data_IF_810083403122
#
_entry.id   IF_810083403122
#
_cell.length_a   1.000
_cell.length_b   1.000
_cell.length_c   1.000
_cell.angle_alpha   90.00
_cell.angle_beta   90.00
_cell.angle_gamma   90.00
#
_symmetry.space_group_name_H-M   'P 1'
#
loop_
_entity.id
_entity.type
_entity.pdbx_description
1 polymer ?
#
# COMPACT_ATOMS: atom_id res chain seq x y z
N UNK A 1 -10.99 -11.24 9.45
CA UNK A 1 -9.94 -10.53 9.69
C UNK A 1 -9.15 -10.49 11.01
N UNK A 2 -7.95 -9.60 11.05
CA UNK A 2 -7.07 -10.59 11.90
C UNK A 2 -7.79 -10.58 13.31
N UNK A 3 -8.81 -9.90 13.05
CA UNK A 3 -9.09 -9.99 15.03
C UNK A 3 -10.24 -11.18 15.19
N UNK A 4 -10.75 -11.86 13.76
CA UNK A 4 -11.57 -12.78 14.06
C UNK A 4 -10.39 -14.42 14.60
N UNK A 5 -8.97 -14.61 13.84
CA UNK A 5 -8.42 -15.83 14.20
C UNK A 5 -6.80 -15.06 14.22
N UNK A 6 -6.90 -14.12 15.72
CA UNK A 6 -5.13 -13.19 15.92
C UNK A 6 -4.07 -14.33 15.61
N UNK A 7 -4.23 -15.78 16.03
CA UNK A 7 -3.34 -16.69 16.63
C UNK A 7 -3.22 -17.18 14.96
N UNK A 8 -3.34 -17.09 13.90
CA UNK A 8 -3.44 -17.48 12.62
C UNK A 8 -2.98 -16.29 12.14
N UNK A 9 -3.35 -15.40 12.29
CA UNK A 9 -2.65 -13.71 11.73
C UNK A 9 -1.26 -13.43 12.23
N UNK A 10 -0.72 -13.97 13.17
CA UNK A 10 0.57 -13.90 14.28
C UNK A 10 1.02 -14.96 13.24
N UNK A 11 0.66 -16.29 12.81
CA UNK A 11 1.43 -17.18 12.17
C UNK A 11 1.89 -16.31 10.58
N UNK A 12 0.85 -16.22 9.75
CA UNK A 12 0.64 -16.04 8.11
C UNK A 12 1.11 -14.83 7.95
N UNK A 13 0.85 -13.83 8.98
CA UNK A 13 1.96 -12.21 8.41
C UNK A 13 2.96 -12.00 9.13
N UNK A 14 3.29 -13.11 10.47
CA UNK A 14 4.35 -12.97 10.97
C UNK A 14 5.69 -13.83 10.69
N UNK A 15 5.52 -14.96 11.02
CA UNK A 15 6.25 -16.34 11.38
C UNK A 15 6.53 -16.96 10.44
N UNK A 16 5.30 -17.39 9.18
CA UNK A 16 5.59 -17.76 7.71
C UNK A 16 6.11 -16.70 7.02
N UNK A 17 6.65 -15.81 6.92
CA UNK A 17 7.54 -14.77 5.65
C UNK A 17 9.05 -14.79 6.11
N UNK A 18 9.21 -14.93 8.10
CA UNK A 18 10.64 -15.52 8.62
C UNK A 18 11.52 -16.21 8.09
N UNK A 19 10.12 -17.52 8.13
CA UNK A 19 10.82 -19.22 7.51
C UNK A 19 11.06 -18.90 5.70
N UNK A 20 10.12 -18.44 5.39
CA UNK A 20 10.09 -18.39 3.81
C UNK A 20 11.94 -17.37 3.57
N UNK A 21 11.84 -16.72 4.17
CA UNK A 21 12.80 -15.58 4.20
C UNK A 21 14.60 -16.46 4.84
N UNK A 22 13.96 -17.01 4.89
CA UNK A 22 15.33 -18.12 5.91
C UNK A 22 15.55 -18.87 4.54
N UNK A 23 14.44 -19.85 4.33
CA UNK A 23 14.78 -20.81 3.35
C UNK A 23 15.06 -20.51 2.04
N UNK A 24 14.63 -19.50 1.43
CA UNK A 24 14.42 -19.21 0.12
C UNK A 24 15.12 -17.73 -0.30
N UNK A 25 15.40 -16.81 0.55
CA UNK A 25 16.06 -15.90 0.32
C UNK A 25 15.69 -14.87 -0.81
N UNK A 26 16.50 -14.33 -1.40
CA UNK A 26 15.92 -13.42 -2.74
C UNK A 26 14.64 -14.02 -3.07
N UNK A 27 14.42 -15.13 -3.08
CA UNK A 27 13.71 -15.77 -4.28
C UNK A 27 11.77 -15.34 -3.68
N UNK A 28 12.22 -14.92 -2.74
CA UNK A 28 10.85 -14.28 -1.86
C UNK A 28 10.59 -12.88 -2.24
N UNK A 29 9.77 -12.52 -2.41
CA UNK A 29 9.17 -11.02 -2.35
C UNK A 29 8.05 -11.29 -1.47
N UNK A 30 8.34 -10.68 -0.17
CA UNK A 30 7.48 -10.33 0.69
C UNK A 30 6.92 -8.86 0.66
N UNK A 31 5.23 -8.80 0.52
CA UNK A 31 4.18 -7.40 0.22
C UNK A 31 4.09 -7.60 1.72
N UNK A 32 4.53 -6.29 2.47
CA UNK A 32 3.71 -5.61 3.70
C UNK A 32 3.40 -4.25 3.63
N UNK A 33 3.19 -3.54 4.79
CA UNK A 33 2.27 -2.81 5.02
C UNK A 33 2.59 -1.85 5.30
N UNK A 34 2.07 0.11 4.89
CA UNK A 34 2.35 0.98 5.25
C UNK A 34 1.49 1.65 6.88
N UNK A 35 0.82 0.43 7.53
CA UNK A 35 -0.05 0.21 8.31
C UNK A 35 1.17 -0.31 9.11
N UNK A 36 2.45 -0.30 9.23
CA UNK A 36 3.41 -0.60 10.06
C UNK A 36 3.59 0.78 11.04
N UNK A 37 3.39 2.01 10.62
CA UNK A 37 3.48 3.08 11.05
C UNK A 37 1.86 3.57 11.44
N UNK A 38 2.42 4.60 12.40
CA UNK A 38 0.88 5.06 13.29
C UNK A 38 -0.19 5.73 12.17
N UNK A 39 0.52 6.93 11.62
CA UNK A 39 -0.81 7.62 10.73
C UNK A 39 -0.80 8.77 11.48
N UNK A 40 -1.24 8.99 12.92
CA UNK A 40 -1.21 10.27 13.31
C UNK A 40 0.46 11.02 13.60
N UNK A 41 0.97 10.39 13.92
CA UNK A 41 2.31 10.90 14.46
C UNK A 41 3.95 10.72 13.55
N UNK A 42 4.54 11.31 13.23
CA UNK A 42 5.79 11.61 12.20
C UNK A 42 6.18 10.78 11.22
N UNK A 43 4.81 11.41 10.48
CA UNK A 43 4.83 11.25 8.94
C UNK A 43 5.60 12.66 8.66
N UNK A 44 6.42 12.47 7.09
CA UNK A 44 6.37 10.88 6.56
C UNK A 44 7.60 9.56 6.89
N UNK A 45 7.64 8.93 6.87
CA UNK A 45 8.09 7.64 6.98
C UNK A 45 8.95 6.86 6.01
N UNK A 46 10.49 6.84 6.50
CA UNK A 46 11.42 6.35 5.62
C UNK A 46 11.94 4.16 6.44
N UNK A 47 13.06 4.12 5.84
CA UNK A 47 12.74 2.30 6.45
C UNK A 47 13.46 2.46 7.70
N UNK A 48 14.08 3.83 7.99
CA UNK A 48 14.44 3.89 9.57
C UNK A 48 13.66 4.13 10.73
N UNK A 49 12.45 4.84 10.11
CA UNK A 49 11.26 5.43 11.03
C UNK A 49 10.84 4.33 12.09
N UNK A 50 10.48 5.07 13.42
CA UNK A 50 9.96 3.93 14.20
C UNK A 50 8.76 3.17 13.56
N UNK A 51 8.48 2.06 14.21
CA UNK A 51 7.21 1.46 13.60
C UNK A 51 6.09 1.50 15.04
N UNK A 52 5.64 1.92 14.99
CA UNK A 52 4.19 2.42 15.98
C UNK A 52 3.13 1.82 15.49
N UNK A 53 2.66 0.53 14.77
CA UNK A 53 0.91 0.57 14.84
C UNK A 53 0.01 0.64 15.52
N UNK A 54 -1.42 1.09 14.97
CA UNK A 54 -2.13 1.18 16.23
C UNK A 54 -2.96 0.05 16.27
N UNK A 55 -3.24 -1.08 15.42
CA UNK A 55 -4.15 -2.14 15.31
C UNK A 55 -3.03 -3.37 14.94
N UNK A 56 -3.92 -4.74 15.26
CA UNK A 56 -3.24 -5.75 15.40
C UNK A 56 -2.64 -6.23 13.92
N UNK A 57 -3.45 -5.90 12.99
CA UNK A 57 -3.08 -5.83 11.75
C UNK A 57 -1.49 -5.60 11.00
N UNK A 58 -1.45 -4.20 11.57
CA UNK A 58 0.08 -3.33 11.36
C UNK A 58 0.98 -3.94 12.23
N UNK A 59 0.16 -4.86 13.60
CA UNK A 59 1.61 -5.51 14.27
C UNK A 59 1.51 -6.25 13.80
N UNK A 60 1.06 -7.44 13.15
CA UNK A 60 1.52 -8.75 12.85
C UNK A 60 2.14 -8.65 11.53
N UNK A 61 2.20 -7.49 10.80
CA UNK A 61 2.98 -7.41 9.33
C UNK A 61 4.59 -6.54 10.03
N UNK A 62 4.21 -5.89 10.90
CA UNK A 62 5.69 -5.19 11.40
C UNK A 62 6.77 -6.33 11.90
N UNK A 63 5.51 -7.61 12.04
CA UNK A 63 6.69 -8.60 12.97
C UNK A 63 7.41 -9.74 11.76
N UNK A 64 6.05 -9.70 10.57
CA UNK A 64 6.62 -10.42 9.53
C UNK A 64 7.51 -9.53 8.50
N UNK A 65 7.95 -8.40 9.10
CA UNK A 65 9.30 -7.52 7.82
C UNK A 65 10.86 -8.45 8.36
N UNK A 66 11.39 -8.86 7.65
CA UNK A 66 12.08 -9.45 7.28
C UNK A 66 13.67 -8.83 6.25
N UNK A 67 14.74 -8.74 7.11
CA UNK A 67 15.68 -8.76 6.09
C UNK A 67 16.18 -9.55 5.34
N UNK A 68 16.08 -11.00 5.42
CA UNK A 68 15.75 -12.07 4.50
C UNK A 68 15.77 -12.47 3.36
N UNK A 69 14.40 -12.27 2.82
CA UNK A 69 13.74 -11.60 1.64
C UNK A 69 13.66 -10.38 1.35
N UNK A 70 13.21 -10.16 0.05
CA UNK A 70 12.90 -8.77 -0.77
C UNK A 70 11.76 -8.29 -0.17
N UNK A 71 11.92 -7.68 1.27
CA UNK A 71 10.15 -7.36 1.54
C UNK A 71 10.26 -5.84 1.04
N UNK A 72 8.52 -5.53 0.80
CA UNK A 72 8.25 -3.80 -0.04
C UNK A 72 7.34 -4.00 0.89
N UNK A 73 7.42 -2.66 1.61
CA UNK A 73 6.53 -1.79 2.65
C UNK A 73 5.48 -1.08 1.66
N UNK A 74 4.49 -1.42 1.28
CA UNK A 74 3.84 -0.65 0.25
C UNK A 74 2.09 -0.36 0.70
N UNK A 75 1.27 0.98 0.37
CA UNK A 75 0.07 0.84 0.09
C UNK A 75 -0.68 0.23 -0.86
N UNK A 76 -1.48 -0.28 -1.22
CA UNK A 76 -2.28 -0.33 -2.62
C UNK A 76 -3.78 -0.42 -2.82
N UNK A 77 -3.99 -0.06 -3.71
CA UNK A 77 -5.44 0.30 -4.42
C UNK A 77 -5.54 -0.09 -5.59
N UNK A 78 -7.00 -0.46 -6.01
CA UNK A 78 -7.22 -0.82 -7.48
C UNK A 78 -8.51 -2.37 -7.30
N UNK A 79 -8.37 -2.97 -8.57
CA UNK A 79 -9.97 -4.31 -8.47
C UNK A 79 -9.31 -5.26 -7.65
N UNK A 80 -10.05 -5.90 -6.98
CA UNK A 80 -10.22 -6.94 -6.26
C UNK A 80 -10.58 -8.25 -7.50
N UNK A 81 -10.16 -9.47 -7.26
CA UNK A 81 -10.38 -9.92 -8.40
C UNK A 81 -11.53 -11.16 -7.00
N UNK A 82 -11.72 -10.98 -5.82
CA UNK A 82 -12.39 -11.93 -5.23
C UNK A 82 -12.46 -10.63 -4.26
N UNK A 83 -14.45 -10.26 -3.81
CA UNK A 83 -14.66 -9.47 -2.97
C UNK A 83 -14.86 -8.26 -3.30
N UNK A 84 -15.67 -7.43 -2.42
CA UNK A 84 -15.68 -6.08 -3.07
C UNK A 84 -15.50 -4.96 -1.70
N UNK A 85 -14.44 -5.27 -0.96
CA UNK A 85 -14.09 -4.25 -0.17
C UNK A 85 -13.38 -3.06 0.10
N UNK A 86 -12.17 -2.95 -0.82
CA UNK A 86 -11.26 -2.30 -1.09
C UNK A 86 -11.84 -0.54 -1.44
N UNK A 87 -11.19 0.38 -1.43
CA UNK A 87 -11.42 1.48 -1.90
C UNK A 87 -12.12 2.26 -3.24
N UNK A 88 -11.33 1.28 -3.93
CA UNK A 88 -12.11 1.30 -5.57
C UNK A 88 -13.23 0.82 -5.65
N UNK A 89 -13.46 -0.84 -5.73
CA UNK A 89 -15.01 -1.14 -5.60
C UNK A 89 -16.28 -0.36 -4.46
N UNK A 90 -15.87 0.22 -3.46
CA UNK A 90 -16.65 1.01 -2.72
C UNK A 90 -16.82 2.06 -3.27
N UNK A 91 -15.65 2.70 -4.29
CA UNK A 91 -16.50 3.91 -4.44
C UNK A 91 -17.21 3.71 -5.89
N UNK A 92 -17.02 2.95 -6.56
CA UNK A 92 -17.55 2.16 -7.62
C UNK A 92 -19.15 2.12 -6.97
N UNK A 93 -19.29 1.53 -5.97
CA UNK A 93 -20.79 1.24 -5.47
C UNK A 93 -21.48 2.41 -5.13
N UNK A 94 -20.71 3.47 -5.28
CA UNK A 94 -21.13 4.55 -4.94
C UNK A 94 -21.89 5.55 -6.10
N UNK A 95 -21.59 4.90 -7.41
CA UNK A 95 -21.88 5.60 -8.75
C UNK A 95 -23.29 6.07 -8.34
N UNK A 96 -22.94 7.59 -8.62
CA UNK A 96 -24.13 8.79 -8.72
C UNK A 96 -24.28 8.99 -7.85
N UNK A 97 -24.28 8.60 -6.58
CA UNK A 97 -24.31 9.41 -4.96
C UNK A 97 -23.40 10.68 -4.68
N UNK A 98 -23.76 11.26 -3.57
CA UNK A 98 -22.63 12.27 -2.75
C UNK A 98 -22.03 10.84 -1.96
N UNK A 99 -20.59 11.43 -1.97
CA UNK A 99 -19.43 10.80 -1.02
C UNK A 99 -18.50 12.12 -0.21
N UNK A 100 -18.27 11.43 1.18
CA UNK A 100 -16.96 12.47 1.50
C UNK A 100 -15.63 11.67 0.89
N UNK A 101 -14.88 12.95 1.01
CA UNK A 101 -13.76 12.35 0.43
C UNK A 101 -12.62 13.16 1.48
N UNK A 102 -11.31 12.79 1.97
CA UNK A 102 -10.96 13.44 2.91
C UNK A 102 -9.80 14.09 2.69
N UNK A 103 -9.43 15.11 3.26
CA UNK A 103 -7.99 16.65 2.62
C UNK A 103 -7.33 16.16 3.44
N UNK A 104 -7.24 16.09 4.33
CA UNK A 104 -6.57 15.29 5.57
C UNK A 104 -5.84 14.33 6.02
N UNK A 105 -7.17 12.91 5.23
CA UNK A 105 -6.01 11.57 4.80
C UNK A 105 -4.81 11.78 3.82
N UNK A 106 -3.71 11.53 4.01
CA UNK A 106 -2.66 11.76 3.31
C UNK A 106 -2.20 10.33 2.88
N UNK A 107 -1.58 9.74 1.54
CA UNK A 107 -1.06 8.89 0.73
C UNK A 107 -0.66 8.50 -0.13
N UNK A 108 0.01 8.00 -0.39
CA UNK A 108 1.56 7.56 -1.61
C UNK A 108 1.77 5.95 -2.24
N UNK A 109 0.70 5.56 -1.41
CA UNK A 109 0.90 3.84 -1.88
C UNK A 109 0.87 3.72 -3.75
N UNK A 110 0.53 2.96 -3.92
CA UNK A 110 0.53 2.10 -5.76
C UNK A 110 -0.25 1.14 -5.89
N UNK A 111 -1.16 1.39 -7.78
CA UNK A 111 -1.90 0.28 -8.06
C UNK A 111 -1.63 -0.91 -7.32
N UNK A 112 -2.45 -1.82 -7.47
CA UNK A 112 -2.41 -3.35 -7.49
C UNK A 112 -1.73 -4.16 -8.83
N UNK A 113 -2.07 -3.11 -9.69
CA UNK A 113 -1.69 -3.14 -10.87
C UNK A 113 0.02 -3.02 -11.09
N UNK A 114 0.26 -1.88 -10.51
CA UNK A 114 1.31 -1.62 -10.32
C UNK A 114 2.53 -2.29 -9.87
N UNK A 115 1.64 -3.16 -8.47
CA UNK A 115 2.33 -3.54 -7.63
C UNK A 115 2.98 -4.96 -8.06
N UNK A 116 1.90 -5.69 -9.47
CA UNK A 116 2.25 -6.52 -9.96
C UNK A 116 3.62 -6.54 -11.34
N UNK A 117 3.45 -5.34 -11.97
CA UNK A 117 4.26 -4.59 -12.24
C UNK A 117 5.93 -4.53 -12.04
N UNK A 118 5.82 -3.94 -10.96
CA UNK A 118 7.01 -3.98 -10.08
C UNK A 118 7.74 -5.59 -9.90
N UNK A 119 6.76 -6.40 -8.97
CA UNK A 119 7.32 -7.79 -8.85
C UNK A 119 7.71 -8.40 -10.37
N UNK A 120 7.24 -8.09 -11.72
CA UNK A 120 7.42 -8.89 -12.67
C UNK A 120 8.80 -7.98 -12.96
N UNK A 121 9.15 -7.03 -12.79
CA UNK A 121 10.47 -6.31 -13.15
C UNK A 121 11.28 -6.64 -12.24
N UNK A 122 11.07 -7.11 -10.62
CA UNK A 122 12.11 -7.81 -9.92
C UNK A 122 12.52 -9.67 -10.68
N UNK A 123 11.45 -10.51 -11.00
CA UNK A 123 11.29 -11.52 -11.35
C UNK A 123 12.19 -11.80 -12.30
N UNK A 124 11.75 -11.07 -13.16
CA UNK A 124 12.63 -10.76 -14.77
C UNK A 124 14.26 -10.02 -14.66
N UNK A 125 14.41 -9.84 -13.42
CA UNK A 125 15.72 -9.24 -13.53
C UNK A 125 16.26 -8.45 -14.18
N UNK A 126 14.92 -7.17 -14.67
CA UNK A 126 15.15 -5.79 -15.03
C UNK A 126 15.74 -4.77 -13.94
N UNK A 127 15.77 -4.90 -13.11
CA UNK A 127 15.81 -4.24 -11.27
C UNK A 127 16.47 -5.61 -10.65
N UNK A 128 17.78 -5.48 -10.03
CA UNK A 128 18.61 -6.20 -9.35
C UNK A 128 18.36 -5.92 -8.09
N UNK A 129 17.83 -6.61 -6.83
CA UNK A 129 17.26 -6.33 -5.25
C UNK A 129 17.73 -7.04 -4.80
N UNK A 130 18.59 -7.22 -3.56
CA UNK A 130 19.19 -7.85 -2.64
C UNK A 130 18.17 -8.42 -1.29
N UNK A 131 17.99 -9.27 -0.70
CA UNK A 131 17.31 -9.25 0.78
C UNK A 131 17.36 -7.93 1.33
N UNK A 132 16.30 -7.30 1.90
CA UNK A 132 16.53 -6.31 2.63
C UNK A 132 14.79 -5.67 2.85
N UNK A 133 14.76 -4.30 3.54
CA UNK A 133 13.26 -3.98 3.38
C UNK A 133 12.88 -2.57 2.50
N UNK A 134 12.23 -2.33 1.81
CA UNK A 134 12.08 -1.29 0.86
C UNK A 134 10.68 -1.04 0.89
N UNK A 135 11.02 0.69 0.75
CA UNK A 135 9.00 1.20 0.73
C UNK A 135 9.33 1.38 -0.74
N UNK A 136 7.85 1.30 -1.44
CA UNK A 136 7.34 1.41 -2.67
C UNK A 136 6.81 1.90 -2.88
N UNK A 137 6.00 3.38 -3.30
CA UNK A 137 5.60 4.35 -3.85
C UNK A 137 5.37 5.58 -4.15
N UNK A 138 4.10 6.07 -4.69
CA UNK A 138 4.45 6.88 -5.57
C UNK A 138 4.14 8.14 -5.60
N UNK A 139 3.45 9.18 -5.85
CA UNK A 139 3.45 10.63 -5.69
C UNK A 139 2.32 11.08 -4.27
N UNK A 140 2.34 11.61 -3.71
CA UNK A 140 1.56 12.08 -2.43
C UNK A 140 0.02 12.62 -3.24
N UNK A 141 -0.84 12.15 -2.22
CA UNK A 141 -2.61 12.52 -2.83
C UNK A 141 -2.97 12.58 -1.36
N UNK A 142 -4.28 13.40 -1.43
CA UNK A 142 -5.02 13.01 -0.62
C UNK A 142 -6.04 12.20 -0.40
N UNK A 143 -6.71 11.51 0.53
CA UNK A 143 -7.80 10.24 0.14
C UNK A 143 -8.92 11.26 -1.21
N UNK A 144 -9.49 12.44 -0.90
CA UNK A 144 -10.31 13.29 -1.59
C UNK A 144 -9.83 13.12 -3.18
N UNK A 145 -8.64 14.06 -3.54
CA UNK A 145 -8.08 13.75 -4.97
C UNK A 145 -8.12 12.38 -5.32
N UNK A 146 -7.56 11.03 -4.65
CA UNK A 146 -7.45 9.46 -4.77
C UNK A 146 -9.04 9.46 -5.77
N UNK A 147 -9.81 9.61 -4.71
CA UNK A 147 -11.36 9.30 -5.41
C UNK A 147 -12.25 10.22 -6.17
N UNK A 148 -11.11 11.16 -6.38
CA UNK A 148 -11.93 12.45 -7.57
C UNK A 148 -11.09 11.60 -9.36
N UNK A 149 -9.92 11.06 -8.75
CA UNK A 149 -9.21 10.81 -9.86
C UNK A 149 -9.79 9.57 -10.42
N UNK A 150 -10.07 8.57 -9.24
CA UNK A 150 -10.98 7.74 -10.07
C UNK A 150 -12.69 7.14 -10.11
N UNK A 151 -13.21 8.43 -9.83
CA UNK A 151 -14.83 8.92 -10.34
C UNK A 151 -14.48 9.69 -11.44
N UNK A 152 -13.60 10.41 -12.10
CA UNK A 152 -13.15 10.95 -13.57
C UNK A 152 -12.68 9.82 -14.30
N UNK A 153 -11.79 8.82 -14.17
CA UNK A 153 -11.09 8.21 -14.87
C UNK A 153 -12.67 6.73 -15.08
N UNK A 154 -13.42 6.64 -14.18
CA UNK A 154 -14.32 5.45 -14.34
C UNK A 154 -16.01 5.90 -14.66
N UNK A 155 -16.38 7.35 -14.88
CA UNK A 155 -17.12 8.16 -15.28
C UNK A 155 -18.36 7.54 -14.01
N UNK A 156 -17.64 7.44 -13.16
CA UNK A 156 -18.79 6.91 -11.85
C UNK A 156 -19.77 8.09 -11.96
N UNK A 157 -20.00 9.47 -11.96
CA UNK A 157 -20.87 10.47 -11.71
C UNK A 157 -21.24 10.86 -10.33
N UNK A 158 -20.12 10.55 -9.07
CA UNK A 158 -20.29 10.95 -7.98
C UNK A 158 -19.57 12.42 -7.68
N UNK A 159 -20.51 12.83 -6.79
CA UNK A 159 -20.16 14.08 -6.28
C UNK A 159 -19.09 13.73 -4.82
N UNK A 160 -17.90 13.81 -5.05
CA UNK A 160 -16.74 14.30 -3.65
C UNK A 160 -17.07 15.28 -3.05
N UNK A 161 -17.63 15.51 -1.92
CA UNK A 161 -17.53 16.78 -1.16
C UNK A 161 -15.68 16.25 -0.24
N UNK A 162 -15.36 17.58 -0.04
CA UNK A 162 -14.14 17.77 0.66
C UNK A 162 -14.54 17.86 2.26
N UNK A 163 -14.06 17.63 2.96
CA UNK A 163 -14.31 17.17 4.33
C UNK A 163 -12.86 17.15 5.06
N UNK A 164 -12.61 17.25 6.69
CA UNK A 164 -11.57 16.96 7.03
C UNK A 164 -12.51 15.61 8.20
N UNK A 165 -11.33 15.03 8.25
CA UNK A 165 -11.68 13.86 9.39
C UNK A 165 -11.44 14.25 10.64
N UNK A 166 -12.12 13.83 11.54
CA UNK A 166 -11.88 14.00 13.31
C UNK A 166 -10.48 13.83 13.32
N UNK A 167 -9.49 12.96 13.11
CA UNK A 167 -8.34 12.46 12.89
C UNK A 167 -8.02 12.17 11.60
N UNK A 168 -6.59 13.40 11.42
CA UNK A 168 -5.55 13.29 10.34
C UNK A 168 -4.93 11.92 10.21
N UNK A 169 -4.81 11.19 8.84
CA UNK A 169 -4.11 10.23 8.72
C UNK A 169 -3.05 10.02 7.89
N UNK A 170 -1.70 10.20 8.32
CA UNK A 170 -0.76 10.29 6.86
C UNK A 170 0.30 9.03 7.29
N UNK A 171 0.26 8.42 6.48
CA UNK A 171 1.08 7.22 6.32
C UNK A 171 1.93 7.29 4.91
N UNK A 172 2.34 8.28 4.28
CA UNK A 172 2.87 8.57 3.62
C UNK A 172 4.27 7.70 3.93
N UNK A 173 5.37 7.14 2.53
CA UNK A 173 6.32 6.53 2.80
C UNK A 173 7.23 7.68 2.14
N UNK A 174 8.81 7.35 2.66
CA UNK A 174 9.62 7.90 2.33
C UNK A 174 10.67 6.96 2.33
N UNK A 175 11.83 7.18 1.47
CA UNK A 175 12.91 6.01 1.36
C UNK A 175 14.01 6.84 1.15
N UNK A 176 15.23 6.32 1.61
CA UNK A 176 16.65 6.20 1.86
C UNK A 176 17.20 5.27 0.82
N UNK A 177 16.70 4.58 0.27
CA UNK A 177 16.69 3.97 -0.86
C UNK A 177 16.56 3.95 -2.19
N UNK A 178 17.53 3.77 -3.30
CA UNK A 178 17.31 3.91 -4.65
C UNK A 178 16.07 3.28 -5.70
N UNK A 179 16.00 2.20 -4.96
CA UNK A 179 14.89 1.44 -5.43
C UNK A 179 13.72 2.11 -6.22
N UNK A 180 12.93 2.87 -5.53
CA UNK A 180 12.09 3.48 -6.40
C UNK A 180 12.23 4.15 -8.13
N UNK A 181 13.28 4.52 -7.89
CA UNK A 181 13.76 5.75 -8.96
C UNK A 181 14.28 4.44 -10.07
N UNK A 182 14.91 3.44 -9.44
CA UNK A 182 15.41 2.36 -10.13
C UNK A 182 14.26 1.59 -10.96
N UNK A 183 13.26 1.19 -10.12
CA UNK A 183 12.15 1.03 -10.82
C UNK A 183 10.93 1.76 -11.66
N UNK A 184 11.70 2.69 -11.84
CA UNK A 184 10.86 3.91 -12.16
C UNK A 184 9.06 4.02 -12.32
N UNK A 185 9.11 3.74 -10.99
CA UNK A 185 7.25 4.22 -10.09
C UNK A 185 7.01 5.42 -10.55
N UNK A 186 5.62 4.99 -11.94
CA UNK A 186 4.48 6.05 -12.45
C UNK A 186 4.14 7.07 -11.42
N UNK A 187 4.03 8.00 -11.83
CA UNK A 187 2.52 9.03 -10.79
C UNK A 187 1.42 7.74 -10.78
N UNK A 188 0.41 8.58 -9.80
CA UNK A 188 -0.60 7.70 -9.85
C UNK A 188 -1.91 8.42 -10.96
N UNK A 189 -1.37 9.21 -11.52
CA UNK A 189 -2.01 9.56 -12.74
C UNK A 189 -1.68 8.88 -13.55
N UNK A 190 -0.57 8.60 -14.21
CA UNK A 190 -0.04 7.14 -15.04
C UNK A 190 -0.85 5.90 -14.53
N UNK A 191 -0.95 5.67 -13.50
CA UNK A 191 -1.34 4.11 -12.55
C UNK A 191 -2.44 4.20 -12.89
N UNK A 192 -3.63 5.05 -12.20
CA UNK A 192 -4.98 5.85 -12.65
C UNK A 192 -5.38 5.47 -13.88
N UNK A 193 -4.81 6.09 -15.07
CA UNK A 193 -5.19 6.17 -16.35
C UNK A 193 -5.05 4.72 -17.20
N UNK A 194 -4.00 4.09 -16.43
CA UNK A 194 -3.62 2.41 -17.40
C UNK A 194 -4.50 1.19 -16.59
N UNK A 195 -5.73 1.48 -15.31
CA UNK A 195 -6.32 0.86 -14.79
C UNK A 195 -6.74 -0.16 -15.85
N UNK A 196 -6.93 -1.63 -15.73
CA UNK A 196 -7.89 -2.27 -16.22
C UNK A 196 -8.41 -3.02 -14.62
N UNK A 197 -9.65 -2.83 -15.51
CA UNK A 197 -11.23 -4.00 -14.49
C UNK A 197 -11.48 -4.52 -14.80
#
# INVERSE_FOLDING_TARGET
YCDEDTSLAYFVNSTFPQILGEVLGKKVIHITTDCVFNGSLGAPYDENSPKLPPDIYGLTKMLGDTTKAITLRTSTVGPELIGNRGLLAWLMSQSGKEVDGYINHLWNGITSQELGNICQKIINREVLVTPGIYHIFSNDITKYELLAKFNQRFNLGCKISPIEAPIAIDRRLRTVRELNQQLQIPSLDEQISNLIL
#
